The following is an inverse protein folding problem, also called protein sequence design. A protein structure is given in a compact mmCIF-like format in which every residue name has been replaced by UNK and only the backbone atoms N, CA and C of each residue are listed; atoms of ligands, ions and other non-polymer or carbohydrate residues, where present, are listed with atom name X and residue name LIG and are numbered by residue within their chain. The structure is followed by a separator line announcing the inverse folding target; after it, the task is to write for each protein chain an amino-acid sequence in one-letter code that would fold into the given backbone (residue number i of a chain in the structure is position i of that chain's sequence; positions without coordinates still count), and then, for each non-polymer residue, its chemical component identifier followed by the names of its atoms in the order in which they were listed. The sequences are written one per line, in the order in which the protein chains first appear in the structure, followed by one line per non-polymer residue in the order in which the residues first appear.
data_IF_896982556677
#
_entry.id   IF_896982556677
#
_cell.length_a   1.000
_cell.length_b   1.000
_cell.length_c   1.000
_cell.angle_alpha   90.00
_cell.angle_beta   90.00
_cell.angle_gamma   90.00
#
_symmetry.space_group_name_H-M   'P 1'
#
loop_
_entity.id
_entity.type
_entity.pdbx_description
1 polymer ?
#
# COMPACT_ATOMS: atom_id res chain seq x y z
N UNK A 1 19.55 3.14 3.48
CA UNK A 1 19.31 3.69 2.26
C UNK A 1 17.95 4.51 2.69
N UNK A 2 17.91 5.60 2.14
CA UNK A 2 16.23 6.31 1.66
C UNK A 2 15.43 5.54 1.00
N UNK A 3 14.37 4.72 1.62
CA UNK A 3 13.32 3.86 0.49
C UNK A 3 12.96 5.16 0.37
N UNK A 4 11.99 5.54 -0.96
CA UNK A 4 10.98 6.24 -0.93
C UNK A 4 9.64 5.83 -0.22
N UNK A 5 8.94 6.46 -0.30
CA UNK A 5 7.72 6.52 0.17
C UNK A 5 6.89 5.30 -0.24
N UNK A 6 6.84 5.41 -1.74
CA UNK A 6 6.24 4.16 -2.78
C UNK A 6 6.73 2.78 -2.24
N UNK A 7 8.10 2.98 -2.51
CA UNK A 7 8.68 1.49 -1.96
C UNK A 7 8.37 0.86 -0.61
N UNK A 8 8.03 1.74 0.07
CA UNK A 8 7.88 1.38 1.19
C UNK A 8 6.61 0.95 1.39
N UNK A 9 5.71 1.49 0.98
CA UNK A 9 4.07 1.12 0.61
C UNK A 9 3.67 -0.26 -0.26
N UNK A 10 4.82 -0.17 -0.97
CA UNK A 10 4.46 -1.74 -1.93
C UNK A 10 4.88 -3.00 -1.08
N UNK A 11 5.86 -2.37 -0.60
CA UNK A 11 6.47 -3.65 0.82
C UNK A 11 5.69 -4.29 1.73
N UNK A 12 4.67 -2.67 2.08
CA UNK A 12 3.68 -3.35 2.88
C UNK A 12 2.66 -3.70 2.57
N UNK A 13 1.88 -3.83 1.63
CA UNK A 13 1.11 -4.05 0.50
C UNK A 13 1.43 -5.72 0.37
N UNK A 14 2.45 -6.02 -0.01
CA UNK A 14 2.77 -7.37 -0.44
C UNK A 14 3.21 -8.63 0.95
N UNK A 15 3.25 -7.85 1.88
CA UNK A 15 3.43 -8.23 3.26
C UNK A 15 1.39 -9.07 3.89
N UNK A 16 0.80 -7.33 3.31
CA UNK A 16 -0.84 -7.51 4.10
C UNK A 16 -1.17 -8.75 2.91
N UNK A 17 -0.98 -8.57 1.51
CA UNK A 17 -1.09 -10.03 0.40
C UNK A 17 -1.09 -11.41 1.17
N UNK A 18 0.31 -11.25 1.63
CA UNK A 18 1.27 -12.73 2.33
C UNK A 18 0.31 -13.54 3.26
N UNK A 19 -0.34 -12.18 4.01
CA UNK A 19 -0.93 -12.65 5.41
C UNK A 19 -2.58 -13.05 5.09
N UNK A 20 -3.15 -12.17 3.93
CA UNK A 20 -4.35 -12.74 3.71
C UNK A 20 -3.98 -13.88 2.70
N UNK A 21 -3.24 -14.21 1.83
CA UNK A 21 -2.83 -15.74 1.46
C UNK A 21 -2.87 -16.96 2.55
N UNK A 22 -1.80 -16.80 3.70
CA UNK A 22 -1.78 -17.78 4.63
C UNK A 22 -2.92 -17.54 6.01
N UNK A 23 -4.01 -16.69 5.47
CA UNK A 23 -5.00 -16.39 6.49
C UNK A 23 -4.52 -16.34 8.24
N UNK A 24 -3.40 -15.09 7.38
CA UNK A 24 -3.06 -15.53 9.02
C UNK A 24 -3.39 -14.15 9.41
N UNK A 25 -4.55 -14.19 10.47
CA UNK A 25 -4.97 -12.71 11.33
C UNK A 25 -6.79 -12.47 11.06
N UNK A 26 -7.07 -11.04 10.92
CA UNK A 26 -8.86 -11.22 10.59
C UNK A 26 -8.30 -10.35 9.19
N UNK A 27 -9.21 -11.11 7.97
CA UNK A 27 -9.88 -10.87 6.62
C UNK A 27 -9.91 -9.45 6.74
N UNK A 28 -10.97 -8.77 7.11
CA UNK A 28 -11.56 -7.74 7.76
C UNK A 28 -10.50 -6.55 7.20
N UNK A 29 -9.87 -6.73 8.83
CA UNK A 29 -8.85 -5.77 9.08
C UNK A 29 -7.61 -5.84 8.17
N UNK A 30 -6.97 -6.94 7.30
CA UNK A 30 -5.88 -7.21 6.41
C UNK A 30 -6.55 -6.41 5.20
N UNK A 31 -8.00 -6.32 4.96
CA UNK A 31 -8.51 -5.81 3.88
C UNK A 31 -8.96 -4.13 3.77
N UNK A 32 -8.97 -3.68 5.07
CA UNK A 32 -8.73 -2.25 5.22
C UNK A 32 -7.75 -2.10 5.41
N UNK A 33 -6.74 -2.47 5.74
CA UNK A 33 -5.41 -2.10 5.54
C UNK A 33 -4.62 -1.86 3.95
N UNK A 34 -5.36 -3.11 3.43
CA UNK A 34 -4.60 -3.32 1.80
C UNK A 34 -5.63 -2.13 1.03
N UNK A 35 -6.46 -1.73 1.08
CA UNK A 35 -7.34 -0.15 1.28
C UNK A 35 -7.00 0.80 1.07
N UNK A 36 -6.47 1.11 2.56
CA UNK A 36 -5.41 2.13 3.09
C UNK A 36 -4.41 2.35 2.25
N UNK A 37 -3.18 1.12 2.02
CA UNK A 37 -2.31 1.35 1.33
C UNK A 37 -2.00 1.66 -0.42
N UNK A 38 -3.41 1.08 -0.93
CA UNK A 38 -3.68 1.08 -2.13
C UNK A 38 -3.79 2.71 -2.66
N UNK A 39 -4.90 3.52 -1.44
CA UNK A 39 -5.83 4.85 -1.81
C UNK A 39 -4.32 5.99 -1.20
N UNK A 40 -3.53 5.32 -0.79
CA UNK A 40 -2.25 6.28 -0.70
C UNK A 40 -1.38 6.33 -1.74
N UNK A 41 -0.41 5.15 -2.26
CA UNK A 41 0.10 4.88 -3.63
C UNK A 41 -0.67 5.81 -4.60
N UNK A 42 -2.38 5.69 -4.65
CA UNK A 42 -3.08 6.35 -5.97
C UNK A 42 -2.47 7.43 -6.02
N UNK A 43 -2.75 8.75 -4.32
CA UNK A 43 -2.85 9.86 -4.05
C UNK A 43 -1.26 10.70 -4.80
N UNK A 44 -0.22 9.39 -3.91
CA UNK A 44 0.92 9.82 -4.37
C UNK A 44 1.36 10.14 -6.51
N UNK A 45 0.69 9.08 -6.76
CA UNK A 45 0.56 9.30 -7.97
C UNK A 45 0.03 10.35 -8.81
N UNK A 46 -1.27 10.31 -8.27
CA UNK A 46 -1.90 12.09 -8.64
C UNK A 46 -1.07 13.25 -8.42
N UNK A 47 -0.53 13.14 -7.03
CA UNK A 47 -0.11 14.28 -6.87
C UNK A 47 1.38 14.21 -7.73
N UNK A 48 2.23 13.47 -7.96
CA UNK A 48 3.32 13.25 -8.88
C UNK A 48 2.84 13.81 -10.34
N UNK A 49 1.75 13.54 -10.56
CA UNK A 49 0.27 14.07 -11.80
C UNK A 49 0.29 15.31 -11.99
N UNK A 50 -0.32 15.90 -11.14
CA UNK A 50 -0.49 17.08 -10.93
C UNK A 50 0.43 18.44 -10.91
N UNK A 51 2.09 17.91 -10.66
CA UNK A 51 3.43 18.18 -10.04
C UNK A 51 3.93 18.91 -11.53
N UNK A 52 3.56 17.76 -12.75
CA UNK A 52 4.10 17.78 -13.59
C UNK A 52 3.47 18.62 -14.64
N UNK A 53 2.05 18.82 -14.23
CA UNK A 53 1.60 20.46 -15.32
C UNK A 53 1.92 21.53 -14.65
#
# INVERSE_FOLDING_TARGET
MNMNRTEILRLEREKVLSNLAAENGSRTKLLIMLMDIDDEIEEIAENKLKAAY
#
